data_IF_153523962988
#
_entry.id   IF_153523962988
#
_cell.length_a   1.000
_cell.length_b   1.000
_cell.length_c   1.000
_cell.angle_alpha   90.00
_cell.angle_beta   90.00
_cell.angle_gamma   90.00
#
_symmetry.space_group_name_H-M   'P 1'
#
loop_
_entity.id
_entity.type
_entity.pdbx_description
1 polymer ?
#
# COMPACT_ATOMS: atom_id res chain seq x y z
N UNK A 1 -27.87 25.22 -17.87
CA UNK A 1 -26.90 25.96 -17.22
C UNK A 1 -25.44 25.34 -17.36
N UNK A 2 -24.69 25.42 -17.60
CA UNK A 2 -23.57 25.13 -18.44
C UNK A 2 -22.45 24.20 -16.98
N UNK A 3 -22.06 23.23 -16.77
CA UNK A 3 -21.65 22.87 -15.50
C UNK A 3 -19.98 22.75 -16.12
N UNK A 4 -19.44 22.95 -14.93
CA UNK A 4 -18.15 23.77 -14.46
C UNK A 4 -16.76 22.30 -15.22
N UNK A 5 -16.02 22.65 -16.03
CA UNK A 5 -15.13 21.89 -16.62
C UNK A 5 -14.00 21.66 -15.35
N UNK A 6 -15.08 20.58 -15.02
CA UNK A 6 -13.77 19.93 -13.89
C UNK A 6 -13.07 18.64 -14.38
N UNK A 7 -11.99 18.66 -14.26
CA UNK A 7 -11.06 18.40 -14.80
C UNK A 7 -10.49 17.30 -13.92
N UNK A 8 -11.15 15.75 -13.82
CA UNK A 8 -10.70 14.72 -13.29
C UNK A 8 -8.82 15.03 -13.69
N UNK A 9 -8.07 14.97 -12.34
CA UNK A 9 -6.43 14.76 -12.08
C UNK A 9 -6.38 13.74 -13.02
N UNK A 10 -4.63 13.54 -13.47
CA UNK A 10 -4.18 12.50 -14.24
C UNK A 10 -4.74 11.06 -13.77
N UNK A 11 -5.01 9.93 -14.18
CA UNK A 11 -5.40 8.62 -13.54
C UNK A 11 -4.18 8.03 -12.38
N UNK A 12 -2.54 8.78 -13.04
CA UNK A 12 -1.79 8.05 -12.48
C UNK A 12 -1.02 9.02 -12.01
N UNK A 13 -0.42 9.09 -10.76
CA UNK A 13 0.80 9.75 -9.96
C UNK A 13 2.51 8.91 -9.90
N UNK A 14 2.92 9.55 -10.67
CA UNK A 14 4.55 8.98 -10.70
C UNK A 14 5.19 8.90 -9.23
N UNK A 15 4.27 9.63 -8.43
CA UNK A 15 5.16 10.14 -6.80
C UNK A 15 4.99 9.01 -5.92
N UNK A 16 6.46 8.72 -4.83
CA UNK A 16 6.07 7.94 -4.35
C UNK A 16 4.71 7.96 -2.83
N UNK A 17 3.70 7.17 -3.06
CA UNK A 17 3.44 7.02 -1.67
C UNK A 17 3.37 7.75 -0.49
N UNK A 18 4.78 7.10 -0.36
CA UNK A 18 5.56 7.65 1.24
C UNK A 18 6.10 9.39 0.85
N UNK A 19 6.03 9.58 0.06
CA UNK A 19 6.59 11.62 -0.13
C UNK A 19 5.28 12.16 -0.19
N UNK A 20 3.87 11.12 -0.70
CA UNK A 20 2.62 12.02 -0.53
C UNK A 20 2.39 12.74 1.18
N UNK A 21 2.40 11.51 1.95
CA UNK A 21 2.12 12.15 3.36
C UNK A 21 3.66 12.67 3.82
N UNK A 22 3.11 14.09 4.37
CA UNK A 22 4.53 14.87 5.24
C UNK A 22 4.93 13.91 6.09
N UNK A 23 6.41 14.04 7.05
CA UNK A 23 7.21 13.05 7.57
C UNK A 23 6.48 13.17 9.24
N UNK A 24 6.23 14.02 9.20
CA UNK A 24 5.02 14.89 10.63
C UNK A 24 3.57 14.64 10.98
N UNK A 25 3.57 13.99 9.95
CA UNK A 25 2.07 13.27 9.74
C UNK A 25 1.52 13.01 10.81
N UNK A 26 0.72 13.21 11.88
CA UNK A 26 -0.22 12.45 13.04
C UNK A 26 -0.68 11.13 12.82
N UNK A 27 -0.91 10.68 11.42
CA UNK A 27 -1.49 9.36 11.23
C UNK A 27 -0.09 8.47 10.99
N UNK A 28 1.13 9.13 10.50
CA UNK A 28 2.30 8.19 10.11
C UNK A 28 2.72 6.99 10.79
N UNK A 29 1.87 7.08 12.47
CA UNK A 29 2.37 5.86 13.38
C UNK A 29 1.28 5.25 12.87
N UNK A 30 0.25 4.96 12.35
CA UNK A 30 -0.79 3.66 12.32
C UNK A 30 0.65 3.13 10.68
N UNK A 31 1.02 3.04 9.86
CA UNK A 31 1.90 2.41 9.13
C UNK A 31 2.89 1.39 9.98
N UNK A 32 3.77 2.58 11.10
CA UNK A 32 4.01 1.22 11.77
C UNK A 32 3.81 0.47 12.31
N UNK A 33 2.53 0.21 12.85
CA UNK A 33 1.91 -0.41 13.54
C UNK A 33 1.28 -1.14 12.78
N UNK A 34 1.38 -1.20 11.56
CA UNK A 34 0.32 -2.37 10.24
C UNK A 34 1.66 -3.02 10.03
N UNK A 35 2.76 -2.11 9.87
CA UNK A 35 3.83 -3.00 9.38
C UNK A 35 4.58 -3.85 10.10
N UNK A 36 4.21 -3.64 11.24
CA UNK A 36 5.08 -4.80 12.74
C UNK A 36 3.93 -6.00 12.60
N UNK A 37 2.16 -5.74 12.54
CA UNK A 37 1.43 -7.27 12.42
C UNK A 37 1.72 -7.81 10.81
N UNK A 38 1.96 -6.65 9.84
CA UNK A 38 2.46 -7.95 8.89
C UNK A 38 3.80 -8.10 8.78
N UNK A 39 4.63 -8.20 9.54
CA UNK A 39 6.16 -9.01 9.68
C UNK A 39 5.51 -10.07 10.57
N UNK A 40 5.24 -9.78 11.82
CA UNK A 40 4.48 -11.00 12.42
C UNK A 40 3.52 -11.89 11.69
N UNK A 41 2.99 -11.61 10.85
CA UNK A 41 2.06 -12.50 9.79
C UNK A 41 3.18 -13.13 8.83
N UNK A 42 3.80 -12.63 9.03
CA UNK A 42 5.03 -12.99 7.48
C UNK A 42 5.09 -14.66 7.23
N UNK A 43 5.65 -14.98 8.59
CA UNK A 43 5.73 -16.76 8.75
C UNK A 43 4.65 -17.62 8.02
N UNK A 44 3.53 -17.20 8.85
CA UNK A 44 1.93 -17.65 8.45
C UNK A 44 1.19 -17.54 6.85
N UNK A 45 1.76 -16.40 6.08
CA UNK A 45 1.49 -15.85 4.54
C UNK A 45 2.24 -17.23 4.39
N UNK A 46 3.60 -16.47 4.04
CA UNK A 46 4.71 -17.92 3.65
C UNK A 46 4.12 -19.23 3.64
N UNK A 47 3.99 -19.77 5.18
CA UNK A 47 3.04 -21.38 4.92
C UNK A 47 2.11 -21.55 4.14
N UNK A 48 1.43 -20.51 3.70
CA UNK A 48 0.24 -20.92 2.83
C UNK A 48 0.57 -20.70 1.23
N UNK A 49 1.95 -20.60 1.11
CA UNK A 49 2.43 -20.75 -0.05
C UNK A 49 2.97 -21.97 -0.94
N UNK A 50 2.88 -22.31 -2.03
CA UNK A 50 3.43 -23.34 -2.92
C UNK A 50 4.91 -23.20 -2.98
N UNK A 51 5.65 -24.15 -2.44
CA UNK A 51 6.99 -24.26 -2.32
C UNK A 51 7.64 -24.37 -3.50
N UNK A 52 7.09 -24.63 -4.52
CA UNK A 52 7.26 -24.91 -5.91
C UNK A 52 6.57 -24.11 -6.92
N UNK A 53 7.22 -23.64 -7.92
CA UNK A 53 6.42 -22.72 -9.38
C UNK A 53 6.76 -21.22 -9.15
N UNK A 54 5.99 -21.04 -10.03
CA UNK A 54 6.11 -19.24 -10.14
C UNK A 54 5.99 -18.01 -8.75
N UNK A 55 7.02 -17.19 -8.30
CA UNK A 55 6.23 -16.23 -7.05
C UNK A 55 5.18 -15.61 -7.45
N UNK A 56 4.45 -15.81 -5.94
CA UNK A 56 3.12 -15.18 -6.22
C UNK A 56 3.58 -13.73 -5.47
N UNK A 57 2.50 -12.72 -5.90
CA UNK A 57 2.93 -11.43 -4.97
C UNK A 57 2.38 -11.39 -3.64
N UNK A 58 3.73 -11.21 -2.61
CA UNK A 58 3.38 -11.10 -1.13
C UNK A 58 2.00 -9.99 -0.60
N UNK A 59 0.99 -11.01 0.01
CA UNK A 59 -0.14 -10.26 0.37
C UNK A 59 -0.18 -8.79 1.39
N UNK A 60 1.37 -8.43 1.78
CA UNK A 60 2.05 -7.74 2.77
C UNK A 60 1.84 -6.33 1.34
N UNK A 61 2.46 -6.19 0.40
CA UNK A 61 2.14 -5.70 -0.57
C UNK A 61 1.06 -5.03 -1.45
N UNK A 62 0.21 -5.98 -1.44
CA UNK A 62 -1.31 -5.40 -1.67
C UNK A 62 -1.65 -4.93 -0.53
N UNK A 63 -1.80 -5.34 0.59
CA UNK A 63 -2.34 -4.35 1.66
C UNK A 63 -1.79 -3.18 2.20
N UNK A 64 -0.12 -3.39 1.40
CA UNK A 64 0.06 -1.96 1.96
C UNK A 64 -0.13 -0.63 0.55
N UNK A 65 -0.65 -1.26 -0.14
CA UNK A 65 -1.28 -0.34 -1.88
C UNK A 65 -2.27 0.34 -1.45
N UNK A 66 -3.13 -0.31 -0.64
CA UNK A 66 -4.87 0.13 0.09
C UNK A 66 -4.49 1.33 0.75
#
# INVERSE_FOLDING_TARGET
MRGSDQRSGSLFSYIDLEARVRRDHPLRPIREIVNAALDRLSSEFDALYASVGRPSIPPERLLRAL
#
